data_IF_725297683530
#
_entry.id   IF_725297683530
#
_cell.length_a   1.000
_cell.length_b   1.000
_cell.length_c   1.000
_cell.angle_alpha   90.00
_cell.angle_beta   90.00
_cell.angle_gamma   90.00
#
_symmetry.space_group_name_H-M   'P 1'
#
loop_
_entity.id
_entity.type
_entity.pdbx_description
1 polymer ?
#
# COMPACT_ATOMS: atom_id res chain seq x y z
N UNK A 1 12.21 -13.94 16.23
CA UNK A 1 12.20 -15.61 15.65
C UNK A 1 12.96 -15.36 14.12
N UNK A 2 14.02 -15.17 13.94
CA UNK A 2 15.15 -15.49 12.84
C UNK A 2 15.50 -16.48 12.97
N UNK A 3 15.13 -16.87 11.20
CA UNK A 3 15.61 -18.27 11.04
C UNK A 3 16.42 -18.10 10.34
N UNK A 4 18.18 -18.00 10.69
CA UNK A 4 19.49 -18.20 10.23
C UNK A 4 19.23 -19.53 9.70
N UNK A 5 19.26 -19.61 8.21
CA UNK A 5 19.57 -20.59 6.95
C UNK A 5 21.30 -20.24 6.77
N UNK A 6 22.26 -21.82 6.88
CA UNK A 6 23.48 -21.32 7.04
C UNK A 6 24.00 -21.37 5.38
N UNK A 7 22.92 -21.71 4.68
CA UNK A 7 23.08 -22.04 3.26
C UNK A 7 22.25 -21.23 2.59
N UNK A 8 22.78 -20.74 1.40
CA UNK A 8 21.84 -19.60 0.57
C UNK A 8 20.93 -20.55 -0.39
N UNK A 9 19.72 -20.50 -0.27
CA UNK A 9 18.48 -21.10 -0.64
C UNK A 9 18.49 -21.21 -1.99
N UNK A 10 19.09 -21.90 -2.73
CA UNK A 10 19.42 -21.98 -4.15
C UNK A 10 17.74 -22.76 -4.85
N UNK A 11 17.62 -22.39 -6.01
CA UNK A 11 16.23 -22.46 -6.63
C UNK A 11 16.31 -24.58 -6.54
N UNK A 12 15.39 -25.34 -6.65
CA UNK A 12 15.18 -26.62 -6.79
C UNK A 12 14.27 -26.89 -7.23
N UNK A 13 14.41 -27.94 -8.34
CA UNK A 13 12.96 -28.96 -8.71
C UNK A 13 13.25 -30.15 -8.54
N UNK A 14 12.21 -30.96 -8.23
CA UNK A 14 12.35 -32.04 -8.00
C UNK A 14 11.15 -32.59 -8.94
N UNK A 15 11.53 -33.88 -9.64
CA UNK A 15 10.94 -34.52 -10.75
C UNK A 15 10.48 -36.46 -9.90
N UNK A 16 9.25 -36.65 -10.26
CA UNK A 16 8.55 -38.02 -9.73
C UNK A 16 8.25 -38.36 -11.41
N UNK A 17 8.64 -39.33 -11.49
CA UNK A 17 7.81 -40.09 -12.49
C UNK A 17 6.64 -40.88 -12.05
N UNK A 18 5.83 -41.28 -13.00
CA UNK A 18 4.49 -41.67 -12.75
C UNK A 18 4.78 -43.32 -12.85
N UNK A 19 3.85 -44.48 -12.23
CA UNK A 19 4.55 -45.38 -12.38
C UNK A 19 2.91 -46.17 -13.45
N UNK A 20 4.14 -46.68 -14.37
CA UNK A 20 2.54 -46.53 -15.92
C UNK A 20 1.31 -47.37 -15.35
N UNK A 21 1.42 -48.53 -14.34
CA UNK A 21 0.43 -50.00 -13.74
C UNK A 21 -0.25 -48.78 -13.12
N UNK A 22 -0.09 -47.80 -12.62
CA UNK A 22 -1.02 -47.30 -11.65
C UNK A 22 -2.19 -46.51 -13.18
N UNK A 23 -3.43 -45.91 -12.21
CA UNK A 23 -4.38 -45.61 -12.88
C UNK A 23 -4.55 -44.22 -12.05
N UNK A 24 -4.86 -43.01 -12.77
CA UNK A 24 -5.10 -41.77 -11.99
C UNK A 24 -3.79 -40.82 -11.92
N UNK A 25 -3.88 -40.00 -10.44
CA UNK A 25 -3.00 -39.43 -10.17
C UNK A 25 -1.34 -39.92 -10.28
N UNK A 26 -1.45 -41.18 -9.79
CA UNK A 26 -0.08 -41.51 -9.33
C UNK A 26 0.41 -42.89 -10.91
N UNK A 27 -0.10 -42.44 -12.17
CA UNK A 27 0.43 -42.50 -13.39
C UNK A 27 0.82 -41.42 -13.88
N UNK A 28 0.75 -40.23 -13.28
CA UNK A 28 1.38 -39.13 -13.66
C UNK A 28 3.00 -39.05 -13.77
N UNK A 29 3.25 -37.66 -14.08
CA UNK A 29 4.42 -37.56 -14.02
C UNK A 29 4.58 -35.72 -13.20
N UNK A 30 4.88 -35.84 -11.98
CA UNK A 30 4.64 -34.81 -10.73
C UNK A 30 6.45 -33.56 -10.69
N UNK A 31 6.15 -32.39 -11.49
CA UNK A 31 7.32 -32.00 -10.98
C UNK A 31 7.17 -30.59 -10.19
N UNK A 32 7.64 -30.81 -9.10
CA UNK A 32 7.93 -29.88 -7.48
C UNK A 32 8.63 -28.84 -8.59
N UNK A 33 8.61 -27.18 -8.48
CA UNK A 33 9.77 -26.39 -8.49
C UNK A 33 9.73 -25.60 -7.67
N UNK A 34 10.79 -25.05 -6.46
CA UNK A 34 10.43 -24.48 -5.44
C UNK A 34 11.86 -22.95 -6.74
N UNK A 35 11.21 -21.85 -6.87
CA UNK A 35 12.24 -20.23 -7.62
C UNK A 35 12.11 -19.57 -6.49
N UNK A 36 12.97 -19.45 -6.07
CA UNK A 36 13.49 -18.58 -5.01
C UNK A 36 14.65 -17.76 -5.86
N UNK A 37 13.84 -16.09 -5.95
CA UNK A 37 14.79 -15.25 -6.53
C UNK A 37 15.57 -14.76 -5.68
N UNK A 38 16.93 -14.40 -6.36
CA UNK A 38 18.36 -14.23 -5.52
C UNK A 38 17.90 -12.41 -5.63
N UNK A 39 17.39 -12.01 -4.45
CA UNK A 39 17.12 -10.64 -4.17
C UNK A 39 18.18 -10.07 -3.55
N UNK A 40 19.54 -9.33 -4.69
CA UNK A 40 20.29 -9.31 -4.52
C UNK A 40 19.86 -8.43 -3.49
N UNK A 41 21.55 -8.57 -1.97
CA UNK A 41 21.22 -7.96 -0.50
C UNK A 41 20.60 -6.77 -0.72
N UNK A 42 19.73 -6.12 -0.39
CA UNK A 42 19.15 -4.57 -0.74
C UNK A 42 20.14 -4.00 0.33
N UNK A 43 21.66 -3.33 -0.56
CA UNK A 43 22.63 -2.66 -0.03
C UNK A 43 21.50 -1.56 0.82
N UNK A 44 21.48 -1.13 2.41
CA UNK A 44 20.62 -0.23 2.78
C UNK A 44 21.73 0.79 2.25
N UNK A 45 21.79 1.16 1.24
CA UNK A 45 21.72 2.43 0.74
C UNK A 45 20.67 3.29 1.53
N UNK A 46 21.47 4.12 2.49
CA UNK A 46 20.21 4.88 2.59
C UNK A 46 19.40 6.15 2.45
N UNK A 47 19.07 4.87 0.99
CA UNK A 47 18.71 6.16 -0.56
C UNK A 47 17.84 5.37 -0.75
N UNK A 48 17.53 4.24 -0.70
CA UNK A 48 16.15 3.58 -0.96
C UNK A 48 14.86 4.78 -0.55
N UNK A 49 14.47 5.53 -2.14
CA UNK A 49 13.44 6.55 -1.44
C UNK A 49 12.35 5.85 -1.86
N UNK A 50 11.10 5.18 -0.94
CA UNK A 50 9.59 5.09 -1.77
C UNK A 50 8.67 5.82 -1.51
N UNK A 51 8.11 5.34 -2.59
CA UNK A 51 7.29 6.15 -2.87
C UNK A 51 5.55 5.32 -3.08
N UNK A 52 5.13 6.01 -2.07
CA UNK A 52 3.49 5.20 -2.32
C UNK A 52 2.10 6.02 -2.45
N UNK A 53 1.68 5.30 -3.66
CA UNK A 53 0.43 6.07 -4.59
C UNK A 53 -0.95 5.09 -3.77
N UNK A 54 -1.45 5.80 -2.93
CA UNK A 54 -2.85 5.57 -2.45
C UNK A 54 -3.98 5.96 -3.44
N UNK A 55 -4.88 5.15 -3.91
CA UNK A 55 -5.78 5.30 -5.00
C UNK A 55 -7.34 4.48 -4.37
N UNK A 56 -7.73 5.48 -3.65
CA UNK A 56 -8.97 5.17 -3.55
C UNK A 56 -10.33 5.50 -3.85
N UNK A 57 -11.16 4.73 -4.14
CA UNK A 57 -13.04 4.50 -4.35
C UNK A 57 -13.28 5.61 -3.49
N UNK A 58 -14.12 6.43 -4.50
CA UNK A 58 -15.11 7.46 -3.80
C UNK A 58 -16.46 7.50 -4.94
N UNK A 59 -16.57 6.64 -5.31
CA UNK A 59 -17.89 6.38 -6.09
C UNK A 59 -18.89 6.00 -5.04
N UNK A 60 -20.50 5.92 -5.37
CA UNK A 60 -21.59 5.72 -4.89
C UNK A 60 -21.50 4.62 -3.82
N UNK A 61 -21.05 3.71 -4.34
CA UNK A 61 -20.85 2.13 -3.26
C UNK A 61 -20.76 2.55 -1.79
N UNK A 62 -19.14 3.55 -2.06
CA UNK A 62 -18.64 3.85 -0.91
C UNK A 62 -19.22 4.58 0.06
N UNK A 63 -20.49 4.96 -0.61
CA UNK A 63 -21.30 5.61 0.85
C UNK A 63 -21.61 5.35 2.12
N UNK A 64 -21.48 5.98 3.23
CA UNK A 64 -21.76 5.32 4.72
C UNK A 64 -20.41 5.16 5.55
N UNK A 65 -20.75 3.67 5.65
CA UNK A 65 -19.20 3.00 6.40
C UNK A 65 -18.19 2.66 5.41
N UNK A 66 -18.45 2.29 4.87
CA UNK A 66 -17.28 2.09 3.76
C UNK A 66 -16.31 3.01 3.38
N UNK A 67 -16.16 4.14 2.92
CA UNK A 67 -15.94 5.30 2.96
C UNK A 67 -15.09 5.90 4.31
N UNK A 68 -16.22 4.98 5.68
CA UNK A 68 -15.29 5.86 7.31
C UNK A 68 -14.04 4.34 7.25
N UNK A 69 -14.52 3.59 6.82
CA UNK A 69 -13.30 2.00 7.01
C UNK A 69 -12.19 2.39 5.62
N UNK A 70 -12.25 3.13 4.55
CA UNK A 70 -11.23 3.06 3.90
C UNK A 70 -10.37 4.15 4.43
N UNK A 71 -11.02 5.46 5.10
CA UNK A 71 -10.36 6.58 5.97
C UNK A 71 -9.74 5.79 7.31
N UNK A 72 -10.14 5.09 7.74
CA UNK A 72 -9.60 4.30 8.98
C UNK A 72 -8.26 3.57 8.62
N UNK A 73 -9.01 2.73 7.70
CA UNK A 73 -7.66 1.98 7.12
C UNK A 73 -6.19 2.51 6.55
N UNK A 74 -6.75 3.25 5.44
CA UNK A 74 -5.31 4.74 5.41
C UNK A 74 -4.44 5.93 6.42
N UNK A 75 -5.64 5.69 7.28
CA UNK A 75 -4.55 6.54 8.60
C UNK A 75 -3.91 5.34 9.20
N UNK A 76 -4.64 4.10 9.10
CA UNK A 76 -3.28 3.09 9.78
C UNK A 76 -2.07 2.65 8.74
N UNK A 77 -2.33 2.82 7.63
CA UNK A 77 -1.00 2.71 6.73
C UNK A 77 0.11 3.90 6.54
N UNK A 78 -0.64 4.93 6.55
CA UNK A 78 0.12 6.46 6.73
C UNK A 78 1.15 6.44 7.82
N UNK A 79 0.51 5.63 9.41
CA UNK A 79 1.40 5.59 10.74
C UNK A 79 2.34 4.62 10.69
N UNK A 80 1.97 3.27 9.23
CA UNK A 80 3.11 2.30 9.42
C UNK A 80 4.55 2.83 8.37
N UNK A 81 3.86 3.78 7.19
CA UNK A 81 5.12 4.12 6.51
C UNK A 81 6.23 4.47 7.19
N UNK A 82 7.44 4.28 7.10
CA UNK A 82 8.34 4.97 6.98
C UNK A 82 8.75 6.60 7.00
N UNK A 83 9.39 7.04 7.91
CA UNK A 83 9.40 8.48 7.80
C UNK A 83 10.22 9.65 6.89
N UNK A 84 10.80 8.21 6.05
CA UNK A 84 11.67 8.70 4.69
C UNK A 84 10.80 8.29 3.35
N UNK A 85 9.50 8.27 3.37
CA UNK A 85 8.77 7.56 1.94
C UNK A 85 8.04 9.14 1.66
N UNK A 86 7.84 9.23 0.31
CA UNK A 86 7.29 9.90 0.34
C UNK A 86 5.31 9.32 -0.65
N UNK A 87 4.46 10.11 -0.24
CA UNK A 87 3.51 9.58 -0.98
C UNK A 87 2.36 10.25 -1.35
N UNK A 88 1.23 10.10 -2.25
CA UNK A 88 0.03 10.56 -2.34
C UNK A 88 -0.83 9.40 -2.50
N UNK A 89 -2.31 10.47 -2.19
CA UNK A 89 -3.57 9.86 -2.31
C UNK A 89 -4.32 10.63 -3.14
N UNK A 90 -4.73 9.86 -4.05
CA UNK A 90 -6.01 9.95 -5.15
C UNK A 90 -7.04 9.56 -4.84
N UNK A 91 -7.59 10.12 -5.03
CA UNK A 91 -9.16 9.53 -4.29
C UNK A 91 -10.21 9.40 -6.31
N UNK A 92 -10.75 8.73 -6.59
CA UNK A 92 -11.57 8.45 -7.90
C UNK A 92 -12.76 7.94 -7.70
N UNK A 93 -13.60 8.17 -8.85
CA UNK A 93 -15.14 7.83 -8.85
C UNK A 93 -15.70 8.61 -10.16
N UNK A 94 -16.30 9.28 -10.10
CA UNK A 94 -17.18 9.63 -11.44
C UNK A 94 -15.58 11.57 -11.99
N UNK A 95 -15.38 11.08 -11.09
CA UNK A 95 -14.50 12.62 -11.21
C UNK A 95 -13.27 11.77 -9.95
N UNK A 96 -11.61 12.61 -10.74
CA UNK A 96 -10.43 12.22 -9.93
C UNK A 96 -10.18 13.56 -9.27
N UNK A 97 -9.38 13.28 -7.75
CA UNK A 97 -8.77 14.45 -7.17
C UNK A 97 -7.43 13.69 -5.81
N UNK A 98 -6.57 14.36 -6.76
CA UNK A 98 -5.22 13.90 -5.88
C UNK A 98 -5.28 15.08 -4.54
N UNK A 99 -4.56 14.71 -3.55
CA UNK A 99 -4.42 15.05 -2.46
C UNK A 99 -3.46 16.33 -2.22
N UNK A 100 -2.04 16.33 -3.33
CA UNK A 100 -0.91 17.22 -3.33
C UNK A 100 -0.95 17.26 -5.37
N UNK A 101 -0.72 18.41 -5.80
CA UNK A 101 -0.91 19.01 -6.81
C UNK A 101 0.15 18.07 -8.00
N UNK A 102 1.73 18.16 -7.15
CA UNK A 102 2.29 17.03 -7.91
C UNK A 102 2.64 16.44 -6.72
N UNK A 103 3.71 15.49 -7.37
CA UNK A 103 4.37 14.25 -6.33
C UNK A 103 5.27 15.12 -5.60
N UNK A 104 4.94 14.96 -3.94
CA UNK A 104 5.02 16.05 -2.87
C UNK A 104 6.78 15.57 -2.54
N UNK A 105 7.30 16.09 -2.49
CA UNK A 105 9.01 16.38 -1.88
C UNK A 105 9.05 15.94 -0.73
N UNK A 106 10.17 15.18 0.16
CA UNK A 106 10.04 14.05 1.09
C UNK A 106 9.71 15.08 2.43
N UNK A 107 9.88 16.28 2.32
CA UNK A 107 9.54 17.48 3.62
C UNK A 107 8.20 17.28 3.80
N UNK A 108 7.47 17.83 2.11
CA UNK A 108 5.90 18.12 2.50
C UNK A 108 5.17 16.41 2.62
N UNK A 109 5.80 15.72 2.12
CA UNK A 109 5.47 14.05 2.66
C UNK A 109 5.52 13.88 4.38
N UNK A 110 6.67 14.24 4.85
CA UNK A 110 7.23 13.80 6.52
C UNK A 110 6.15 15.00 6.93
N UNK A 111 6.26 16.65 7.24
CA UNK A 111 5.25 17.36 7.38
C UNK A 111 3.08 16.98 7.73
N UNK A 112 2.83 16.27 6.39
CA UNK A 112 1.94 15.97 6.32
C UNK A 112 1.72 14.36 7.81
N UNK A 113 2.93 13.90 7.42
CA UNK A 113 2.62 12.49 8.43
C UNK A 113 2.57 12.84 10.02
N UNK A 114 4.25 14.15 10.04
CA UNK A 114 3.84 14.32 11.69
C UNK A 114 2.12 15.16 12.09
N UNK A 115 1.31 15.83 11.36
CA UNK A 115 0.20 16.41 11.30
C UNK A 115 -0.76 14.76 11.73
N UNK A 116 -0.65 14.00 10.88
CA UNK A 116 -1.75 12.75 10.82
C UNK A 116 -0.93 12.05 12.76
N UNK A 117 0.41 12.07 12.77
CA UNK A 117 0.71 11.27 14.45
C UNK A 117 0.88 12.68 15.60
N UNK A 118 0.85 13.73 15.21
CA UNK A 118 0.54 15.11 15.84
C UNK A 118 -0.85 15.19 16.46
N UNK A 119 -1.85 15.10 15.64
CA UNK A 119 -3.63 14.46 16.22
C UNK A 119 -3.51 13.96 17.03
N UNK A 120 -3.59 13.97 18.27
CA UNK A 120 -4.46 13.48 19.52
C UNK A 120 -5.53 13.95 19.07
N UNK A 121 -6.66 13.60 19.17
CA UNK A 121 -8.22 13.68 18.46
C UNK A 121 -8.44 15.26 19.32
N UNK A 122 -8.79 16.26 18.91
CA UNK A 122 -9.34 17.28 19.14
C UNK A 122 -9.70 18.13 18.20
N UNK A 123 -11.23 17.71 17.88
CA UNK A 123 -12.19 18.19 16.77
C UNK A 123 -12.15 19.76 16.53
N UNK A 124 -11.59 20.62 17.16
CA UNK A 124 -11.54 21.96 17.21
C UNK A 124 -10.40 22.76 16.61
N UNK A 125 -9.55 22.24 15.63
CA UNK A 125 -8.48 22.64 14.90
C UNK A 125 -9.53 22.48 13.42
N UNK A 126 -9.92 22.03 13.06
CA UNK A 126 -10.67 21.37 11.60
C UNK A 126 -11.44 23.33 11.85
N UNK A 127 -11.03 23.93 12.11
CA UNK A 127 -12.56 25.19 12.06
C UNK A 127 -11.53 26.29 11.45
N UNK A 128 -10.17 26.43 11.30
CA UNK A 128 -9.31 27.34 10.44
C UNK A 128 -8.71 27.17 9.20
N UNK A 129 -8.45 25.87 8.86
CA UNK A 129 -7.98 25.45 7.68
C UNK A 129 -8.97 24.80 6.83
N UNK A 130 -9.78 24.49 7.09
CA UNK A 130 -10.93 23.92 6.81
C UNK A 130 -11.80 24.80 5.70
N UNK A 131 -11.68 25.99 6.08
CA UNK A 131 -12.99 26.91 5.06
C UNK A 131 -11.76 27.27 3.46
N UNK A 132 -10.61 26.90 3.48
CA UNK A 132 -10.75 26.93 2.13
C UNK A 132 -10.98 26.04 1.08
N UNK A 133 -11.71 24.44 1.61
CA UNK A 133 -12.19 23.10 0.88
C UNK A 133 -13.51 23.39 1.06
N UNK A 134 -14.30 24.13 1.87
CA UNK A 134 -15.76 24.08 1.85
C UNK A 134 -16.16 24.99 0.69
N UNK A 135 -15.01 26.11 0.25
CA UNK A 135 -15.26 27.05 -0.78
C UNK A 135 -15.37 26.91 -2.21
N UNK A 136 -15.14 25.29 -2.37
CA UNK A 136 -14.95 24.88 -3.46
C UNK A 136 -16.04 23.68 -3.52
N UNK A 137 -17.01 23.06 -2.46
CA UNK A 137 -17.66 22.18 -2.78
C UNK A 137 -19.49 22.55 -2.59
N UNK A 138 -19.40 24.02 -2.95
CA UNK A 138 -20.41 24.57 -3.50
C UNK A 138 -20.51 25.06 -4.62
N UNK A 139 -20.99 23.70 -5.65
CA UNK A 139 -21.59 24.07 -7.04
C UNK A 139 -23.07 23.41 -7.19
N UNK A 140 -24.10 24.34 -7.83
CA UNK A 140 -25.42 23.85 -7.78
C UNK A 140 -25.34 22.62 -8.19
N UNK A 141 -26.41 21.46 -7.39
CA UNK A 141 -27.10 20.19 -7.98
C UNK A 141 -28.35 20.80 -9.21
N UNK A 142 -27.65 19.95 -10.38
CA UNK A 142 -28.97 20.51 -11.75
C UNK A 142 -29.02 18.66 -12.39
#
# INVERSE_FOLDING_TARGET
MVLSLSDPLTSLASLEYGDPNQSSILAMNCLMVQLLPDIPNVVSSKDMRYEFVFLIDRSGSMEGDNISYAKTSLLLFLKSLPMSCRFQIIGFGSDFAALFSDLPDEDASRSCKESVETKRLNPLVLHRHAEAADAHLHLPVN
#
